data_IF_658761574257
#
_entry.id   IF_658761574257
#
_cell.length_a   1.000
_cell.length_b   1.000
_cell.length_c   1.000
_cell.angle_alpha   90.00
_cell.angle_beta   90.00
_cell.angle_gamma   90.00
#
_symmetry.space_group_name_H-M   'P 1'
#
loop_
_entity.id
_entity.type
_entity.pdbx_description
1 polymer ?
#
# COMPACT_ATOMS: atom_id res chain seq x y z
N UNK A 1 -8.85 13.56 -10.45
CA UNK A 1 -8.07 12.39 -10.29
C UNK A 1 -8.20 12.09 -9.06
N UNK A 2 -8.35 10.53 -8.32
CA UNK A 2 -8.95 10.24 -7.07
C UNK A 2 -7.36 9.24 -6.32
N UNK A 3 -6.77 10.39 -5.83
CA UNK A 3 -5.66 9.97 -5.48
C UNK A 3 -6.03 8.67 -3.57
N UNK A 4 -5.50 7.44 -4.00
CA UNK A 4 -5.23 6.68 -3.15
C UNK A 4 -4.68 6.75 -2.05
N UNK A 5 -4.36 7.81 -1.14
CA UNK A 5 -3.46 7.63 -0.11
C UNK A 5 -3.60 6.46 0.71
N UNK A 6 -2.86 5.02 0.66
CA UNK A 6 -2.50 4.36 1.78
C UNK A 6 -1.60 4.79 2.12
N UNK A 7 -1.59 4.83 3.45
CA UNK A 7 -0.29 4.90 4.38
C UNK A 7 0.14 3.56 4.64
N UNK A 8 1.29 3.52 4.12
CA UNK A 8 2.06 2.49 4.17
C UNK A 8 2.48 2.14 5.50
N UNK A 9 2.25 1.43 6.27
CA UNK A 9 3.22 1.17 8.28
C UNK A 9 2.63 2.12 8.88
N UNK A 10 1.21 2.31 8.83
CA UNK A 10 0.45 2.96 10.28
C UNK A 10 0.96 2.75 11.20
N UNK A 11 1.28 1.46 11.27
CA UNK A 11 2.12 0.91 13.09
C UNK A 11 3.22 1.44 13.34
N UNK A 12 4.09 2.28 12.23
CA UNK A 12 5.05 2.11 12.20
C UNK A 12 5.04 4.12 12.82
N UNK A 13 4.31 4.88 12.04
CA UNK A 13 3.94 5.89 12.05
C UNK A 13 3.28 6.32 13.24
N UNK A 14 2.29 5.10 13.63
CA UNK A 14 1.62 5.54 15.34
C UNK A 14 2.94 5.15 16.54
N UNK A 15 3.67 4.16 15.86
CA UNK A 15 4.54 4.13 17.12
C UNK A 15 5.58 5.49 17.35
N UNK A 16 5.72 5.84 16.02
CA UNK A 16 7.14 7.19 15.97
C UNK A 16 6.23 8.34 16.54
N UNK A 17 4.92 8.80 16.07
CA UNK A 17 4.20 9.75 16.68
C UNK A 17 4.11 9.58 18.60
N UNK A 18 4.01 8.18 19.03
CA UNK A 18 3.91 8.26 20.35
C UNK A 18 5.30 8.65 20.51
N UNK A 19 6.15 8.02 20.57
CA UNK A 19 7.65 8.38 20.92
C UNK A 19 8.68 9.72 20.69
N UNK A 20 7.51 10.70 19.94
CA UNK A 20 8.09 11.76 19.38
C UNK A 20 7.46 12.50 20.41
N UNK A 21 5.86 12.39 20.74
CA UNK A 21 5.63 13.00 22.08
C UNK A 21 5.97 12.58 23.34
N UNK A 22 5.99 11.01 23.47
CA UNK A 22 7.36 11.38 25.07
C UNK A 22 8.16 11.76 25.16
N UNK A 23 8.87 11.99 24.29
CA UNK A 23 10.46 12.88 23.70
C UNK A 23 9.99 14.43 24.27
N UNK A 24 8.73 14.97 23.48
CA UNK A 24 8.73 16.21 23.87
C UNK A 24 7.75 16.23 25.58
N UNK A 25 7.14 15.67 25.72
CA UNK A 25 6.75 15.43 27.01
C UNK A 25 7.96 15.39 28.49
N UNK A 26 8.79 14.97 28.20
CA UNK A 26 10.29 14.53 28.91
C UNK A 26 10.85 15.81 29.05
N UNK A 27 10.67 16.44 27.83
CA UNK A 27 11.53 18.15 27.74
C UNK A 27 10.65 19.00 28.35
N UNK A 28 9.58 19.33 28.44
CA UNK A 28 8.26 19.77 29.01
C UNK A 28 8.29 19.64 30.44
N UNK A 29 8.51 18.36 30.92
CA UNK A 29 9.07 18.03 32.42
C UNK A 29 10.38 18.63 32.83
N UNK A 30 11.26 18.80 31.70
CA UNK A 30 12.46 19.21 32.16
C UNK A 30 12.76 20.88 32.05
N UNK A 31 12.19 21.67 31.23
CA UNK A 31 11.99 22.91 31.24
C UNK A 31 10.82 23.22 32.48
N UNK A 32 10.06 23.16 32.85
CA UNK A 32 9.67 23.38 33.88
C UNK A 32 10.66 23.04 35.01
N UNK A 33 11.09 22.30 35.42
CA UNK A 33 11.63 22.02 36.21
C UNK A 33 13.34 23.38 36.30
N UNK A 34 14.04 23.25 35.25
CA UNK A 34 14.70 23.96 35.01
C UNK A 34 14.52 25.73 35.10
N UNK A 35 13.12 26.07 34.44
CA UNK A 35 12.65 27.39 34.80
C UNK A 35 12.12 27.59 36.43
N UNK A 36 11.92 26.19 37.34
CA UNK A 36 11.24 26.53 38.40
C UNK A 36 12.86 26.74 39.27
N UNK A 37 13.82 25.78 39.45
CA UNK A 37 14.74 25.95 40.38
C UNK A 37 16.48 26.97 39.67
N UNK A 38 16.37 26.90 38.16
CA UNK A 38 17.45 27.72 37.47
C UNK A 38 17.10 28.81 37.30
N UNK A 39 15.99 29.19 36.94
CA UNK A 39 15.44 30.21 36.63
C UNK A 39 15.42 30.83 34.90
N UNK A 40 16.10 29.32 34.06
CA UNK A 40 16.71 29.49 33.19
C UNK A 40 15.54 29.31 31.79
N UNK A 41 15.16 29.65 30.79
CA UNK A 41 14.27 29.95 29.68
C UNK A 41 14.89 28.52 28.94
N UNK A 42 14.06 28.10 28.72
CA UNK A 42 14.54 26.59 27.83
C UNK A 42 13.34 26.84 26.18
N UNK A 43 14.36 26.68 25.44
CA UNK A 43 14.11 27.11 23.81
C UNK A 43 12.89 26.17 23.72
N UNK A 44 12.05 26.21 23.04
CA UNK A 44 10.52 25.39 22.71
C UNK A 44 11.42 24.54 21.34
N UNK A 45 12.52 25.09 20.77
CA UNK A 45 13.61 24.40 19.53
C UNK A 45 13.93 23.02 20.37
N UNK A 46 14.20 22.66 21.81
CA UNK A 46 14.23 21.49 22.43
C UNK A 46 13.33 20.47 22.22
N UNK A 47 11.87 20.90 21.98
CA UNK A 47 11.18 19.94 21.54
C UNK A 47 11.29 18.93 20.76
N UNK A 48 11.81 19.56 19.44
CA UNK A 48 11.84 19.23 18.51
C UNK A 48 13.08 18.08 18.36
N UNK A 49 14.46 18.43 18.67
CA UNK A 49 15.56 17.80 19.01
C UNK A 49 14.77 16.26 19.84
N UNK A 50 14.46 16.28 20.97
CA UNK A 50 13.87 15.54 21.73
C UNK A 50 13.09 14.33 20.96
N UNK A 51 12.00 15.22 20.26
CA UNK A 51 10.99 14.53 19.55
C UNK A 51 11.91 13.55 18.30
N UNK A 52 12.82 14.01 17.74
CA UNK A 52 13.43 13.40 16.59
C UNK A 52 14.70 12.01 17.09
N UNK A 53 15.38 12.37 18.37
CA UNK A 53 15.89 11.35 19.06
C UNK A 53 14.98 10.09 19.98
N UNK A 54 13.50 10.42 20.54
CA UNK A 54 12.84 9.45 20.56
C UNK A 54 12.32 8.66 19.48
N UNK A 55 11.94 9.20 17.88
CA UNK A 55 11.55 8.61 17.22
C UNK A 55 12.31 8.06 16.08
N UNK A 56 13.87 8.54 16.47
CA UNK A 56 14.70 7.68 15.44
C UNK A 56 15.28 6.14 15.60
N UNK A 57 15.43 5.32 14.74
CA UNK A 57 15.97 3.77 15.55
C UNK A 57 17.04 3.91 14.02
N UNK A 58 18.30 4.86 14.18
CA UNK A 58 19.21 4.58 13.66
C UNK A 58 19.89 3.33 13.75
N UNK A 59 20.94 2.39 12.28
CA UNK A 59 21.86 1.33 12.42
C UNK A 59 22.74 2.01 13.47
N UNK A 60 23.52 0.49 14.21
CA UNK A 60 24.53 1.08 15.15
C UNK A 60 25.54 1.82 14.90
N UNK A 61 25.76 1.60 13.53
CA UNK A 61 27.35 2.43 13.05
C UNK A 61 26.68 3.86 13.09
N UNK A 62 25.62 4.38 12.96
CA UNK A 62 24.92 5.84 12.52
C UNK A 62 24.82 6.21 13.69
N UNK A 63 24.35 5.43 15.00
CA UNK A 63 23.36 6.47 16.07
C UNK A 63 24.10 7.24 16.71
N UNK A 64 25.67 7.35 17.21
CA UNK A 64 26.34 8.28 17.91
C UNK A 64 26.22 9.50 16.87
N UNK A 65 26.64 9.80 15.39
CA UNK A 65 26.58 10.58 14.65
C UNK A 65 25.38 11.20 14.37
N UNK A 66 24.26 10.53 14.30
CA UNK A 66 22.82 11.26 14.36
C UNK A 66 22.65 11.79 15.72
N UNK A 67 22.74 11.12 17.20
CA UNK A 67 22.32 12.11 18.22
C UNK A 67 23.17 13.04 18.11
N UNK A 68 24.50 13.14 17.85
CA UNK A 68 25.06 14.75 18.10
C UNK A 68 24.85 15.55 16.82
N UNK A 69 24.72 15.05 15.63
CA UNK A 69 23.97 16.09 14.76
C UNK A 69 23.00 16.86 15.56
N UNK A 70 21.73 16.21 15.89
CA UNK A 70 20.31 16.52 16.82
C UNK A 70 20.73 17.27 17.90
N UNK A 71 21.73 17.05 18.38
CA UNK A 71 22.14 17.90 19.96
C UNK A 71 22.74 18.80 19.16
N UNK A 72 23.19 19.29 18.09
CA UNK A 72 23.91 20.92 17.70
C UNK A 72 22.92 21.42 17.11
N UNK A 73 21.46 21.45 16.93
CA UNK A 73 20.22 21.62 15.99
C UNK A 73 20.22 22.96 17.16
N UNK A 74 19.81 22.80 18.48
CA UNK A 74 19.18 23.77 19.15
C UNK A 74 20.37 24.84 19.01
N UNK A 75 21.90 24.78 18.71
CA UNK A 75 22.44 25.83 18.80
C UNK A 75 22.41 26.92 17.73
N UNK A 76 21.99 26.74 16.41
CA UNK A 76 21.83 26.35 15.14
C UNK A 76 21.01 28.10 15.28
N UNK A 77 20.09 28.81 15.67
CA UNK A 77 19.49 29.98 16.09
C UNK A 77 20.92 30.83 16.83
N UNK A 78 21.39 30.40 17.45
CA UNK A 78 22.90 31.34 17.88
C UNK A 78 23.79 31.80 16.61
N UNK A 79 23.42 30.98 15.35
CA UNK A 79 24.33 31.40 14.54
C UNK A 79 23.89 32.02 13.15
N UNK A 80 22.87 31.95 13.48
CA UNK A 80 21.81 32.90 12.43
C UNK A 80 21.04 33.93 13.04
N UNK A 81 21.10 35.15 12.92
CA UNK A 81 20.85 36.45 13.96
C UNK A 81 19.22 36.60 12.72
N UNK A 82 18.87 35.69 13.14
CA UNK A 82 17.12 36.01 12.39
C UNK A 82 16.15 35.52 13.40
N UNK A 83 14.75 36.48 13.16
CA UNK A 83 14.23 36.24 14.26
C UNK A 83 13.29 34.73 14.52
N UNK A 84 12.71 34.83 15.65
CA UNK A 84 11.49 33.57 15.51
C UNK A 84 10.57 33.92 14.86
N UNK A 85 10.04 32.91 14.13
CA UNK A 85 10.16 31.46 14.25
C UNK A 85 11.32 30.78 12.96
N UNK A 86 11.96 31.67 12.38
CA UNK A 86 12.26 31.51 11.32
C UNK A 86 14.03 30.26 11.61
N UNK A 87 14.43 30.19 12.64
CA UNK A 87 15.37 28.98 13.04
C UNK A 87 14.82 27.80 13.37
N UNK A 88 13.52 27.64 14.42
CA UNK A 88 13.10 26.54 14.65
C UNK A 88 12.26 25.72 13.65
N UNK A 89 12.04 26.74 12.54
CA UNK A 89 11.81 25.78 11.04
C UNK A 89 12.73 25.31 10.79
N UNK A 90 14.05 25.68 10.48
CA UNK A 90 15.08 25.27 9.86
C UNK A 90 15.33 24.16 10.71
N UNK A 91 15.16 24.42 11.99
CA UNK A 91 15.80 23.15 13.07
C UNK A 91 14.71 21.92 12.76
N UNK A 92 13.67 21.96 12.49
CA UNK A 92 12.72 21.27 12.49
C UNK A 92 13.25 20.73 10.73
N UNK A 93 12.94 21.49 10.13
CA UNK A 93 12.88 20.96 8.68
C UNK A 93 15.05 20.14 8.51
N UNK A 94 15.83 20.23 9.23
CA UNK A 94 16.79 19.27 9.29
C UNK A 94 16.72 18.35 10.23
N UNK A 95 15.96 18.08 11.26
CA UNK A 95 15.43 17.20 12.14
C UNK A 95 15.11 16.25 11.54
N UNK A 96 13.95 16.75 11.06
CA UNK A 96 13.26 15.67 9.67
C UNK A 96 13.43 15.05 8.77
N UNK A 97 15.25 15.85 8.10
CA UNK A 97 15.71 15.26 6.95
C UNK A 97 16.51 14.21 7.64
N UNK A 98 17.45 14.48 8.92
CA UNK A 98 18.38 13.37 9.48
C UNK A 98 17.51 12.20 9.39
N UNK A 99 16.75 12.45 10.59
CA UNK A 99 15.68 10.95 11.08
C UNK A 99 15.27 10.44 9.70
N UNK A 100 14.66 10.96 8.51
CA UNK A 100 14.34 10.48 7.65
C UNK A 100 15.48 9.60 6.74
N UNK A 101 16.67 10.51 6.52
CA UNK A 101 17.99 10.03 5.82
C UNK A 101 18.53 8.58 6.46
N UNK A 102 18.67 8.79 8.28
CA UNK A 102 19.81 8.12 9.04
C UNK A 102 19.15 7.56 9.75
N UNK A 103 17.96 7.73 10.31
CA UNK A 103 16.85 6.55 11.33
C UNK A 103 15.92 6.53 11.38
N UNK A 104 15.97 5.86 10.16
CA UNK A 104 15.02 4.56 9.22
C UNK A 104 15.51 3.42 9.54
N UNK A 105 16.28 2.74 9.97
CA UNK A 105 16.80 1.44 10.37
C UNK A 105 17.34 0.70 8.96
N UNK A 106 17.90 -0.62 8.93
CA UNK A 106 17.88 -1.07 7.82
C UNK A 106 17.10 -1.44 6.65
N UNK A 107 15.91 -1.10 6.75
CA UNK A 107 14.72 -1.12 5.95
C UNK A 107 14.49 -0.49 5.31
N UNK A 108 15.04 0.88 4.82
CA UNK A 108 14.56 1.71 3.78
C UNK A 108 15.69 3.10 4.16
N UNK A 109 16.38 3.28 3.27
CA UNK A 109 16.97 4.89 3.28
C UNK A 109 15.93 5.67 2.47
N UNK A 110 14.93 6.61 2.87
CA UNK A 110 13.90 7.62 2.50
C UNK A 110 14.47 8.05 0.70
N UNK A 111 13.91 7.91 0.06
CA UNK A 111 14.35 8.42 -0.91
C UNK A 111 14.26 10.01 -1.17
N UNK A 112 15.23 10.65 -1.52
CA UNK A 112 15.42 12.15 -1.62
C UNK A 112 13.96 13.12 -1.92
N UNK A 113 12.86 12.77 -2.76
CA UNK A 113 11.90 13.56 -3.11
C UNK A 113 10.87 13.44 -1.78
N UNK A 114 11.31 11.72 -1.04
CA UNK A 114 10.31 12.03 0.47
C UNK A 114 10.72 12.45 1.63
N UNK A 115 11.93 12.40 1.69
CA UNK A 115 12.68 13.22 2.76
C UNK A 115 12.52 14.76 2.43
N UNK A 116 13.14 15.31 1.50
CA UNK A 116 12.50 16.39 1.34
C UNK A 116 11.49 17.26 1.76
N UNK A 117 10.16 16.00 0.79
CA UNK A 117 8.92 16.41 1.33
C UNK A 117 8.68 16.97 2.68
N UNK A 118 9.25 15.76 3.37
CA UNK A 118 8.99 15.13 5.06
C UNK A 118 9.87 16.51 5.64
N UNK A 119 11.24 17.03 5.23
CA UNK A 119 11.88 18.26 5.55
C UNK A 119 11.06 19.51 5.79
N UNK A 120 10.61 19.82 4.50
CA UNK A 120 9.98 21.20 4.47
C UNK A 120 8.52 21.24 5.21
N UNK A 121 7.63 20.04 5.32
CA UNK A 121 6.24 19.94 6.15
C UNK A 121 6.53 20.35 7.84
N UNK A 122 7.56 19.31 7.76
CA UNK A 122 7.98 19.69 9.62
C UNK A 122 8.47 21.08 9.70
N UNK A 123 9.33 21.20 8.64
CA UNK A 123 9.92 23.21 8.93
C UNK A 123 8.83 23.88 8.84
N UNK A 124 7.49 23.94 8.23
CA UNK A 124 6.47 24.50 8.34
C UNK A 124 5.30 24.34 9.29
N UNK A 125 5.14 23.57 10.22
CA UNK A 125 4.79 22.89 10.62
C UNK A 125 4.76 23.32 11.99
N UNK A 126 6.70 23.05 12.34
CA UNK A 126 7.09 23.35 13.85
C UNK A 126 6.73 25.21 14.62
N UNK A 127 7.18 26.10 13.47
CA UNK A 127 6.39 27.55 14.02
C UNK A 127 4.68 27.50 13.87
N UNK A 128 3.65 26.62 13.22
CA UNK A 128 2.16 26.37 13.94
C UNK A 128 2.36 26.07 14.87
N UNK A 129 3.11 24.55 15.65
CA UNK A 129 2.95 24.07 16.77
C UNK A 129 3.55 25.09 18.21
N UNK A 130 4.05 25.83 17.59
CA UNK A 130 4.96 26.81 18.94
C UNK A 130 3.51 28.71 18.82
N UNK A 131 3.33 28.43 18.04
CA UNK A 131 1.82 29.81 17.65
C UNK A 131 0.83 28.96 18.75
N UNK A 132 0.86 27.42 18.32
CA UNK A 132 -0.49 27.06 19.59
C UNK A 132 -0.44 26.58 20.92
N UNK A 133 1.33 26.27 21.39
CA UNK A 133 1.34 26.55 22.60
C UNK A 133 1.79 28.18 23.08
N UNK A 134 1.73 29.41 22.41
CA UNK A 134 1.32 30.08 22.81
C UNK A 134 0.19 30.85 23.16
N UNK A 135 -0.82 29.88 22.36
CA UNK A 135 -2.09 30.63 22.56
C UNK A 135 -2.85 29.63 23.54
N UNK A 136 -1.99 28.19 23.64
CA UNK A 136 -2.60 27.67 24.79
C UNK A 136 -1.79 28.42 26.27
N UNK A 137 -0.94 28.68 26.61
CA UNK A 137 -0.14 29.36 27.26
C UNK A 137 -0.97 30.78 27.66
N UNK A 138 -1.00 31.61 26.55
CA UNK A 138 -1.85 32.89 27.06
C UNK A 138 -3.37 32.56 27.51
N UNK A 139 -4.27 31.48 26.99
CA UNK A 139 -5.51 31.50 27.29
C UNK A 139 -5.71 30.75 28.56
N UNK A 140 -4.74 29.65 28.80
CA UNK A 140 -5.15 28.62 30.14
C UNK A 140 -4.23 28.10 30.87
N UNK A 141 -3.55 29.18 30.43
CA UNK A 141 -1.87 28.73 31.83
C UNK A 141 -1.24 30.08 31.66
N UNK A 142 -1.75 31.39 32.28
CA UNK A 142 -1.57 32.41 32.10
C UNK A 142 -0.16 32.32 33.27
N UNK A 143 0.23 32.18 34.04
CA UNK A 143 0.85 31.53 35.24
C UNK A 143 2.12 30.80 35.14
N UNK A 144 2.13 30.00 34.09
CA UNK A 144 2.91 29.26 33.99
C UNK A 144 2.86 27.78 34.23
N UNK A 145 3.77 26.57 34.52
CA UNK A 145 3.89 25.84 35.26
C UNK A 145 4.10 24.63 34.55
N UNK A 146 4.43 23.39 35.30
CA UNK A 146 4.94 21.85 34.69
C UNK A 146 3.83 21.52 33.69
N UNK A 147 2.50 21.52 33.81
CA UNK A 147 1.20 21.54 32.72
C UNK A 147 1.07 22.67 31.80
N UNK A 148 1.21 23.43 31.80
CA UNK A 148 1.89 24.68 30.35
C UNK A 148 2.98 23.93 29.91
N UNK A 149 4.01 23.91 30.37
CA UNK A 149 5.55 23.60 29.17
C UNK A 149 5.48 22.48 29.06
N UNK A 150 4.71 21.24 29.56
CA UNK A 150 4.28 19.92 29.28
C UNK A 150 3.28 19.47 28.19
N UNK A 151 2.50 20.67 28.01
CA UNK A 151 1.57 20.56 26.93
C UNK A 151 1.90 21.40 25.78
N UNK A 152 2.59 22.61 26.19
CA UNK A 152 3.25 23.03 25.20
C UNK A 152 4.55 22.54 24.38
N UNK A 153 5.15 21.56 25.08
CA UNK A 153 6.63 21.18 24.47
C UNK A 153 5.81 19.99 23.31
N UNK A 154 4.99 19.09 24.27
CA UNK A 154 4.45 17.84 23.21
C UNK A 154 3.23 18.74 22.48
N UNK A 155 2.93 19.70 22.06
CA UNK A 155 2.13 20.13 20.67
C UNK A 155 3.22 20.53 19.84
N UNK A 156 4.02 21.09 19.70
CA UNK A 156 5.47 21.38 18.99
C UNK A 156 5.65 19.61 18.77
N UNK A 157 6.01 18.85 19.59
CA UNK A 157 6.68 17.52 19.05
C UNK A 157 5.56 17.24 18.24
N UNK A 158 4.15 16.97 18.44
CA UNK A 158 3.13 16.79 17.71
C UNK A 158 3.11 17.38 16.44
N UNK A 159 3.47 18.55 16.38
CA UNK A 159 2.80 19.34 14.79
C UNK A 159 4.90 19.08 14.22
N UNK A 160 5.78 18.72 14.96
CA UNK A 160 6.86 18.51 14.09
C UNK A 160 6.53 16.37 13.59
N UNK A 161 6.06 15.67 14.19
CA UNK A 161 6.16 14.49 13.99
C UNK A 161 4.62 14.26 12.86
N UNK A 162 4.10 15.25 12.73
CA UNK A 162 3.04 15.58 11.71
C UNK A 162 3.22 15.63 10.47
N UNK A 163 4.63 16.84 10.60
CA UNK A 163 5.18 17.26 9.19
C UNK A 163 5.88 15.67 8.92
N UNK A 164 6.74 15.06 9.80
CA UNK A 164 7.55 13.85 8.97
C UNK A 164 6.56 13.23 8.40
N UNK A 165 5.14 13.17 8.16
CA UNK A 165 4.43 11.94 7.81
C UNK A 165 4.57 11.81 6.35
N UNK A 166 4.60 13.01 5.48
CA UNK A 166 4.95 13.13 3.92
C UNK A 166 6.10 12.47 3.47
N UNK A 167 7.15 12.06 4.29
CA UNK A 167 8.00 11.20 4.32
C UNK A 167 7.87 9.36 3.94
N UNK A 168 6.34 9.78 4.40
CA UNK A 168 5.59 8.02 4.71
C UNK A 168 4.58 7.79 3.97
N UNK A 169 4.19 9.17 3.49
CA UNK A 169 3.53 8.93 2.29
C UNK A 169 4.14 8.59 0.89
N UNK A 170 4.41 7.16 0.02
CA UNK A 170 4.35 6.71 -0.93
C UNK A 170 3.05 6.88 -1.50
N UNK A 171 2.98 8.27 -1.99
CA UNK A 171 1.98 8.63 -3.13
C UNK A 171 2.06 7.32 -4.76
N UNK A 172 1.28 6.08 -4.37
CA UNK A 172 1.52 5.46 -5.36
C UNK A 172 0.45 6.25 -6.69
N UNK A 173 1.16 6.70 -7.33
CA UNK A 173 0.74 8.39 -8.19
C UNK A 173 -0.44 7.29 -9.07
N UNK A 174 -0.18 5.77 -9.47
CA UNK A 174 -1.30 4.99 -10.13
C UNK A 174 -1.66 3.95 -8.94
N UNK A 175 -3.02 3.91 -8.91
CA UNK A 175 -3.32 2.63 -8.09
C UNK A 175 -3.27 1.01 -8.97
N UNK A 176 -3.79 1.07 -10.10
CA UNK A 176 -3.00 -0.17 -10.74
C UNK A 176 -1.71 -0.69 -10.25
N UNK A 177 -0.72 0.17 -10.25
CA UNK A 177 0.64 -0.28 -9.93
C UNK A 177 0.64 -0.71 -7.89
N UNK A 178 -0.09 -0.35 -7.57
CA UNK A 178 -0.33 -0.73 -6.07
C UNK A 178 -0.89 -2.18 -6.03
N UNK A 179 -1.53 -2.38 -6.70
CA UNK A 179 -2.28 -3.16 -6.68
C UNK A 179 -1.67 -4.37 -7.56
N UNK A 180 -1.42 -4.33 -8.51
CA UNK A 180 -0.40 -5.19 -8.93
C UNK A 180 0.99 -5.68 -8.35
N UNK A 181 1.44 -4.97 -7.24
CA UNK A 181 2.82 -5.41 -6.21
C UNK A 181 2.13 -5.77 -4.73
N UNK A 182 0.48 -5.31 -4.73
CA UNK A 182 0.21 -6.42 -3.36
C UNK A 182 0.21 -7.33 -4.16
N UNK A 183 -0.40 -7.45 -5.05
CA UNK A 183 -0.71 -9.27 -5.59
C UNK A 183 0.03 -9.76 -6.19
N UNK A 184 1.45 -9.09 -6.77
CA UNK A 184 2.61 -10.11 -6.81
C UNK A 184 3.33 -10.67 -5.58
N UNK A 185 3.24 -9.95 -4.04
CA UNK A 185 3.32 -10.55 -3.16
C UNK A 185 2.66 -11.89 -2.45
N UNK A 186 1.34 -12.04 -2.87
CA UNK A 186 -0.07 -13.05 -2.13
C UNK A 186 0.28 -13.97 -3.08
N UNK A 187 1.14 -13.76 -4.37
CA UNK A 187 0.42 -15.13 -5.32
C UNK A 187 1.84 -15.88 -5.40
N UNK A 188 1.53 -16.78 -5.78
CA UNK A 188 2.47 -18.07 -6.15
C UNK A 188 3.09 -18.55 -7.26
N UNK A 189 4.19 -19.20 -7.36
CA UNK A 189 4.24 -19.55 -8.97
C UNK A 189 4.02 -18.95 -10.06
N UNK A 190 3.61 -19.59 -11.32
CA UNK A 190 3.32 -18.88 -12.50
C UNK A 190 2.63 -17.67 -12.78
N UNK A 191 1.38 -17.74 -11.98
CA UNK A 191 0.71 -16.67 -11.75
C UNK A 191 1.60 -15.02 -10.86
N UNK A 192 2.10 -15.45 -10.11
CA UNK A 192 2.95 -14.89 -9.63
C UNK A 192 4.38 -13.92 -10.73
N UNK A 193 4.69 -14.72 -11.75
CA UNK A 193 5.76 -14.17 -12.64
C UNK A 193 5.08 -13.61 -13.91
N UNK A 194 3.17 -14.06 -13.79
CA UNK A 194 3.19 -13.09 -14.99
C UNK A 194 2.52 -12.22 -14.44
N UNK A 195 2.34 -11.78 -13.48
CA UNK A 195 1.92 -10.60 -12.44
C UNK A 195 3.08 -9.69 -12.83
N UNK A 196 4.05 -9.75 -12.16
CA UNK A 196 5.57 -9.47 -12.04
C UNK A 196 5.49 -8.85 -14.16
N UNK A 197 5.39 -9.67 -14.48
CA UNK A 197 5.48 -9.53 -15.91
C UNK A 197 4.68 -7.96 -16.64
N UNK A 198 3.68 -8.17 -16.30
CA UNK A 198 2.30 -7.47 -16.50
C UNK A 198 2.88 -6.18 -15.56
N UNK A 199 3.09 -5.98 -14.46
CA UNK A 199 3.84 -4.79 -13.86
C UNK A 199 4.90 -3.95 -14.70
N UNK A 200 5.91 -4.42 -15.19
CA UNK A 200 6.90 -4.52 -15.37
C UNK A 200 6.91 -4.19 -16.71
N UNK A 201 5.69 -4.34 -17.95
CA UNK A 201 5.18 -3.80 -19.06
C UNK A 201 4.36 -2.81 -18.81
N UNK A 202 3.92 -2.76 -18.33
CA UNK A 202 2.61 -1.65 -17.61
C UNK A 202 3.68 -0.16 -17.49
N UNK A 203 4.68 -0.65 -16.71
CA UNK A 203 5.57 0.78 -16.31
C UNK A 203 6.15 1.25 -17.39
N UNK A 204 7.08 0.14 -18.35
CA UNK A 204 7.49 0.54 -19.67
C UNK A 204 6.61 1.28 -20.67
N UNK A 205 5.45 0.61 -20.39
CA UNK A 205 4.23 1.17 -22.00
C UNK A 205 4.08 2.98 -20.93
N UNK A 206 3.57 3.03 -19.89
CA UNK A 206 3.02 4.30 -19.29
C UNK A 206 5.01 5.17 -19.62
N UNK A 207 5.61 4.68 -19.29
CA UNK A 207 7.43 5.34 -19.85
C UNK A 207 7.70 5.84 -20.66
N UNK A 208 6.56 5.24 -21.32
CA UNK A 208 6.71 5.99 -23.44
C UNK A 208 5.60 6.47 -23.36
N UNK A 209 4.39 6.25 -22.80
CA UNK A 209 3.10 7.39 -23.01
C UNK A 209 3.80 8.39 -22.25
N UNK A 210 4.02 8.57 -21.47
CA UNK A 210 4.46 10.42 -20.88
C UNK A 210 5.51 10.90 -21.35
N UNK A 211 6.21 10.10 -22.49
CA UNK A 211 7.17 10.77 -23.23
C UNK A 211 6.76 11.48 -24.48
N UNK A 212 5.43 11.18 -24.46
CA UNK A 212 4.26 11.57 -25.62
C UNK A 212 4.01 13.22 -25.20
N UNK A 213 3.52 14.01 -26.19
CA UNK A 213 3.26 15.38 -26.09
C UNK A 213 1.67 15.71 -25.45
N UNK A 214 1.90 16.41 -24.25
CA UNK A 214 0.37 16.23 -23.56
C UNK A 214 -0.86 16.45 -24.37
N UNK A 215 -1.87 15.46 -24.66
CA UNK A 215 -3.25 15.78 -25.07
C UNK A 215 -3.95 14.80 -24.61
N UNK A 216 -5.30 14.85 -25.57
CA UNK A 216 -6.22 13.76 -25.04
C UNK A 216 -5.95 12.26 -25.94
N UNK A 217 -5.33 12.14 -26.94
CA UNK A 217 -4.72 11.20 -27.14
C UNK A 217 -4.12 10.23 -25.88
N UNK A 218 -3.04 11.20 -25.59
CA UNK A 218 -2.33 10.63 -24.49
C UNK A 218 -2.88 9.94 -22.91
N UNK A 219 -4.14 10.78 -22.87
CA UNK A 219 -4.93 10.25 -21.84
C UNK A 219 -5.78 9.20 -22.13
N UNK A 220 -6.39 8.97 -23.54
CA UNK A 220 -7.52 7.98 -23.70
C UNK A 220 -5.99 6.70 -23.46
N UNK A 221 -4.79 6.59 -24.36
CA UNK A 221 -3.51 5.68 -24.11
C UNK A 221 -3.87 5.24 -22.67
N UNK A 222 -3.27 5.95 -21.52
CA UNK A 222 -2.88 5.53 -20.80
C UNK A 222 -4.16 4.96 -19.64
N UNK A 223 -5.90 5.57 -20.43
CA UNK A 223 -6.64 4.56 -19.38
C UNK A 223 -6.53 3.30 -20.35
N UNK A 224 -6.77 3.21 -21.15
CA UNK A 224 -6.43 2.25 -22.19
C UNK A 224 -5.09 0.86 -21.62
N UNK A 225 -3.90 1.34 -21.39
CA UNK A 225 -3.05 0.68 -21.06
C UNK A 225 -3.54 0.08 -19.19
N UNK A 226 -4.09 1.35 -18.27
CA UNK A 226 -4.48 1.19 -16.84
C UNK A 226 -6.05 0.14 -17.09
N UNK A 227 -6.61 0.09 -18.08
CA UNK A 227 -7.44 -1.15 -18.43
C UNK A 227 -7.28 -2.49 -18.41
N UNK A 228 -6.31 -2.68 -18.91
CA UNK A 228 -5.69 -4.00 -19.95
C UNK A 228 -5.20 -4.59 -18.86
N UNK A 229 -3.92 -4.10 -17.59
CA UNK A 229 -3.59 -4.07 -16.75
C UNK A 229 -4.44 -4.37 -15.25
N UNK A 230 -5.37 -3.70 -15.61
CA UNK A 230 -6.65 -3.88 -14.33
C UNK A 230 -7.28 -5.36 -14.43
N UNK A 231 -7.91 -5.90 -15.70
CA UNK A 231 -8.55 -6.95 -15.83
C UNK A 231 -7.14 -8.22 -15.58
N UNK A 232 -5.89 -8.02 -16.33
CA UNK A 232 -4.78 -8.92 -16.27
C UNK A 232 -5.14 -9.45 -13.97
N UNK A 233 -4.73 -8.08 -13.43
CA UNK A 233 -4.71 -8.22 -11.98
C UNK A 233 -6.14 -9.02 -11.62
N UNK A 234 -7.23 -8.79 -12.12
CA UNK A 234 -8.81 -9.09 -12.05
C UNK A 234 -8.40 -10.59 -12.15
N UNK A 235 -8.00 -11.16 -13.29
CA UNK A 235 -7.91 -12.52 -13.48
C UNK A 235 -6.66 -13.70 -12.38
N UNK A 236 -5.81 -12.66 -12.51
CA UNK A 236 -4.79 -13.19 -11.20
C UNK A 236 -5.34 -13.35 -10.24
N UNK A 237 -5.88 -12.31 -9.49
CA UNK A 237 -6.89 -12.75 -8.17
C UNK A 237 -7.88 -13.45 -8.48
N UNK A 238 -8.77 -13.65 -9.13
CA UNK A 238 -9.54 -14.95 -9.73
C UNK A 238 -8.79 -16.07 -9.75
N UNK A 239 -7.87 -16.47 -10.15
CA UNK A 239 -6.94 -17.70 -10.31
C UNK A 239 -6.81 -17.93 -8.69
N UNK A 240 -6.14 -17.10 -8.28
CA UNK A 240 -5.43 -17.37 -7.12
C UNK A 240 -6.74 -18.03 -6.02
N UNK A 241 -7.97 -17.28 -6.04
CA UNK A 241 -9.49 -17.70 -5.07
C UNK A 241 -9.59 -19.10 -5.60
N UNK A 242 -9.71 -19.32 -6.76
CA UNK A 242 -10.28 -20.88 -7.11
C UNK A 242 -8.90 -21.95 -6.87
N UNK A 243 -7.35 -21.21 -6.98
CA UNK A 243 -6.39 -22.31 -6.30
C UNK A 243 -6.38 -22.42 -4.92
N UNK A 244 -6.75 -21.35 -4.19
CA UNK A 244 -6.97 -21.44 -2.57
C UNK A 244 -8.18 -22.48 -1.91
N UNK A 245 -9.44 -22.34 -2.63
CA UNK A 245 -9.98 -23.20 -2.85
C UNK A 245 -9.93 -24.54 -3.40
N UNK A 246 -9.08 -24.60 -4.22
CA UNK A 246 -8.86 -26.40 -4.93
C UNK A 246 -8.06 -26.98 -4.14
N UNK A 247 -7.19 -25.66 -3.37
CA UNK A 247 -5.54 -26.47 -1.78
C UNK A 247 -6.72 -26.57 -1.09
N UNK A 248 -7.76 -26.15 -0.57
CA UNK A 248 -8.68 -26.48 1.17
C UNK A 248 -9.06 -28.20 0.67
N UNK A 249 -10.00 -27.85 -0.56
CA UNK A 249 -10.71 -29.22 -0.67
C UNK A 249 -9.88 -30.80 -1.19
N UNK A 250 -8.50 -30.63 -2.01
CA UNK A 250 -7.36 -30.98 -1.96
C UNK A 250 -6.62 -31.58 -0.98
N UNK A 251 -6.80 -31.05 0.32
CA UNK A 251 -6.17 -31.43 1.69
C UNK A 251 -7.28 -32.80 1.88
N UNK A 252 -8.33 -32.99 1.78
CA UNK A 252 -9.28 -34.00 1.89
C UNK A 252 -9.24 -34.82 0.80
N UNK A 253 -8.99 -36.07 1.04
CA UNK A 253 -8.69 -36.95 -0.25
C UNK A 253 -9.87 -38.01 -0.55
N UNK A 254 -10.81 -36.42 -1.44
CA UNK A 254 -12.19 -37.56 -1.40
C UNK A 254 -11.92 -38.68 -2.37
N UNK A 255 -11.30 -38.58 -3.55
CA UNK A 255 -11.08 -39.79 -3.85
C UNK A 255 -10.79 -41.63 -3.36
N UNK A 256 -9.97 -41.33 -2.14
CA UNK A 256 -9.68 -42.39 -1.17
C UNK A 256 -10.76 -42.65 -0.39
N UNK A 257 -11.83 -42.08 -0.07
CA UNK A 257 -13.47 -41.66 0.88
C UNK A 257 -14.15 -42.55 -0.35
N UNK A 258 -14.07 -42.09 -1.56
CA UNK A 258 -15.09 -42.52 -1.98
C UNK A 258 -14.88 -44.00 -2.77
N UNK A 259 -13.52 -44.40 -2.86
CA UNK A 259 -13.24 -45.58 -2.66
C UNK A 259 -12.96 -46.72 -1.77
N UNK A 260 -12.91 -46.20 0.06
CA UNK A 260 -13.35 -46.63 1.27
C UNK A 260 -14.83 -46.61 1.00
N UNK A 261 -15.89 -45.96 1.05
CA UNK A 261 -16.99 -46.04 0.68
C UNK A 261 -17.90 -47.36 0.14
N UNK A 262 -17.22 -47.26 -1.56
CA UNK A 262 -18.02 -48.56 -2.14
C UNK A 262 -16.91 -49.90 -1.93
N UNK A 263 -15.80 -49.59 -1.30
CA UNK A 263 -15.48 -50.79 -0.66
C UNK A 263 -16.16 -51.63 0.78
N UNK A 264 -16.20 -50.37 0.89
CA UNK A 264 -17.72 -50.77 3.11
C UNK A 264 -18.72 -51.29 2.32
N UNK A 265 -19.63 -50.44 1.33
CA UNK A 265 -20.56 -51.23 0.88
C UNK A 265 -20.79 -52.57 0.05
N UNK A 266 -19.49 -52.75 -0.79
CA UNK A 266 -19.46 -53.89 -1.07
C UNK A 266 -19.54 -54.97 0.03
N UNK A 267 -18.52 -55.03 0.85
CA UNK A 267 -18.35 -55.87 2.11
C UNK A 267 -19.29 -56.31 3.08
N UNK A 268 -20.96 -54.99 3.09
CA UNK A 268 -21.88 -55.01 3.36
C UNK A 268 -23.01 -55.77 3.57
N UNK A 269 -23.36 -56.86 4.18
CA UNK A 269 -24.35 -57.76 4.01
C UNK A 269 -25.76 -57.00 3.79
N UNK A 270 -26.00 -56.22 4.69
CA UNK A 270 -27.32 -55.27 5.03
C UNK A 270 -27.43 -54.72 3.88
N UNK A 271 -28.76 -54.57 3.21
CA UNK A 271 -29.26 -54.35 1.67
C UNK A 271 -29.57 -52.38 2.00
N UNK A 272 -30.03 -52.45 3.81
CA UNK A 272 -30.15 -50.78 3.87
C UNK A 272 -28.55 -50.08 3.54
N UNK A 273 -27.92 -50.25 4.59
CA UNK A 273 -26.74 -50.04 4.82
C UNK A 273 -25.44 -49.84 3.54
N UNK A 274 -25.78 -51.05 3.43
CA UNK A 274 -25.25 -51.17 1.49
C UNK A 274 -25.99 -49.81 0.60
N UNK A 275 -26.99 -49.48 0.47
CA UNK A 275 -27.61 -48.92 -0.42
C UNK A 275 -27.48 -47.21 0.01
N UNK A 276 -27.28 -46.93 1.46
CA UNK A 276 -26.62 -45.75 2.02
C UNK A 276 -25.34 -45.09 1.80
N UNK A 277 -24.70 -46.26 2.23
CA UNK A 277 -22.93 -46.29 1.51
C UNK A 277 -22.86 -45.86 0.07
N UNK A 278 -23.72 -46.69 -0.65
CA UNK A 278 -23.86 -46.33 -1.66
C UNK A 278 -24.05 -44.71 -2.81
N UNK A 279 -25.26 -44.55 -1.77
CA UNK A 279 -25.50 -42.76 -1.85
C UNK A 279 -24.52 -41.84 -1.72
N UNK A 280 -24.34 -42.41 -0.29
CA UNK A 280 -22.99 -41.37 0.16
C UNK A 280 -21.71 -41.28 -1.15
N UNK A 281 -21.58 -42.29 -1.34
CA UNK A 281 -20.38 -42.70 -2.54
C UNK A 281 -20.66 -42.08 -4.13
N UNK A 282 -22.24 -41.94 -4.50
CA UNK A 282 -22.42 -41.37 -5.46
C UNK A 282 -22.59 -39.57 -5.11
N UNK A 283 -22.56 -39.51 -3.92
CA UNK A 283 -22.68 -37.60 -3.31
C UNK A 283 -21.64 -37.05 -3.61
N UNK A 284 -20.27 -38.40 -2.66
CA UNK A 284 -19.18 -37.41 -2.95
C UNK A 284 -18.15 -37.77 -4.41
N UNK A 285 -18.77 -38.89 -5.21
CA UNK A 285 -18.29 -38.48 -7.07
C UNK A 285 -18.80 -37.40 -7.34
N UNK A 286 -19.95 -36.98 -7.24
CA UNK A 286 -20.27 -35.40 -7.95
C UNK A 286 -19.24 -34.52 -7.40
N UNK A 287 -19.42 -34.65 -6.24
CA UNK A 287 -18.53 -33.41 -5.57
C UNK A 287 -17.09 -33.33 -6.60
N UNK A 288 -16.43 -34.72 -6.67
CA UNK A 288 -15.43 -34.54 -7.54
C UNK A 288 -15.42 -34.05 -9.03
N UNK A 289 -16.71 -34.54 -9.44
CA UNK A 289 -17.04 -33.82 -10.92
C UNK A 289 -16.70 -32.73 -10.69
N UNK A 290 -17.55 -31.86 -9.64
CA UNK A 290 -17.43 -30.20 -9.63
C UNK A 290 -16.02 -29.72 -9.11
N UNK A 291 -14.84 -30.80 -8.61
CA UNK A 291 -13.51 -30.21 -8.19
C UNK A 291 -12.90 -29.56 -9.73
N UNK A 292 -12.92 -31.22 -10.93
CA UNK A 292 -12.92 -31.15 -11.80
C UNK A 292 -13.22 -30.06 -13.08
N UNK A 293 -14.06 -29.86 -12.53
CA UNK A 293 -14.80 -28.60 -13.52
C UNK A 293 -14.00 -27.40 -13.11
N UNK A 294 -13.92 -27.02 -11.47
CA UNK A 294 -13.20 -26.22 -11.69
C UNK A 294 -11.33 -25.88 -11.44
N UNK A 295 -10.83 -26.73 -11.69
CA UNK A 295 -9.41 -27.55 -11.66
C UNK A 295 -9.36 -26.94 -13.53
N UNK A 296 -10.69 -27.49 -14.41
CA UNK A 296 -10.33 -26.89 -15.60
C UNK A 296 -10.38 -25.12 -15.97
N UNK A 297 -11.15 -25.12 -14.67
CA UNK A 297 -11.89 -23.79 -14.98
C UNK A 297 -10.31 -22.98 -14.57
N UNK A 298 -9.57 -23.19 -13.64
CA UNK A 298 -8.05 -22.73 -13.07
C UNK A 298 -7.40 -22.67 -14.19
N UNK A 299 -7.04 -23.60 -15.10
CA UNK A 299 -5.89 -23.62 -16.15
C UNK A 299 -6.87 -22.64 -17.69
N UNK A 300 -8.07 -22.62 -17.50
CA UNK A 300 -8.54 -21.52 -18.71
C UNK A 300 -7.93 -20.12 -18.03
N UNK A 301 -8.43 -19.56 -16.73
CA UNK A 301 -8.01 -18.20 -16.00
C UNK A 301 -6.31 -18.25 -16.49
N UNK A 302 -5.15 -19.05 -16.32
CA UNK A 302 -3.82 -18.89 -16.59
C UNK A 302 -3.69 -19.04 -17.74
N UNK A 303 -4.49 -19.67 -19.01
CA UNK A 303 -4.27 -19.08 -20.10
C UNK A 303 -5.07 -17.73 -20.73
N UNK A 304 -6.02 -17.69 -19.70
CA UNK A 304 -6.27 -16.11 -20.42
C UNK A 304 -5.82 -15.26 -19.80
N UNK A 305 -4.41 -15.21 -18.46
CA UNK A 305 -3.89 -14.53 -18.39
C UNK A 305 -2.57 -14.32 -19.20
N UNK A 306 -1.77 -15.32 -19.22
CA UNK A 306 -1.08 -15.32 -21.09
C UNK A 306 -1.44 -14.77 -21.85
N UNK A 307 -2.81 -14.58 -22.55
CA UNK A 307 -3.26 -13.87 -23.27
C UNK A 307 -3.59 -12.50 -23.16
N UNK A 308 -3.91 -12.14 -21.82
CA UNK A 308 -3.54 -10.62 -21.36
C UNK A 308 -2.25 -9.88 -21.24
N UNK A 309 -1.21 -10.82 -21.07
CA UNK A 309 -0.13 -10.45 -20.88
C UNK A 309 0.62 -10.14 -22.54
N UNK A 310 0.27 -11.25 -23.06
CA UNK A 310 0.66 -11.19 -24.18
C UNK A 310 0.24 -9.84 -25.20
N UNK A 311 -1.04 -9.28 -25.20
CA UNK A 311 -1.74 -8.20 -25.43
C UNK A 311 -0.63 -6.38 -25.17
N UNK A 312 -0.28 -6.93 -23.85
CA UNK A 312 0.16 -5.76 -23.11
C UNK A 312 2.00 -6.22 -24.02
N UNK A 313 1.99 -7.18 -24.08
CA UNK A 313 3.49 -7.03 -24.95
C UNK A 313 3.63 -6.05 -26.09
N UNK A 314 2.12 -6.79 -27.17
CA UNK A 314 2.06 -6.20 -28.43
C UNK A 314 1.69 -4.81 -27.98
N UNK A 315 0.97 -4.32 -27.02
CA UNK A 315 0.81 -3.05 -26.54
C UNK A 315 1.93 -2.47 -26.71
N UNK A 316 3.21 -2.85 -25.61
CA UNK A 316 4.54 -2.28 -25.61
C UNK A 316 5.32 -1.92 -27.38
N UNK A 317 5.42 -2.90 -27.87
CA UNK A 317 5.96 -2.99 -29.42
C UNK A 317 5.11 -1.76 -30.06
N UNK A 318 4.41 -1.80 -29.94
CA UNK A 318 3.03 -1.10 -30.99
C UNK A 318 3.54 0.21 -30.42
N UNK A 319 3.64 0.80 -29.31
CA UNK A 319 3.99 1.92 -28.46
C UNK A 319 5.78 2.37 -29.07
N UNK A 320 6.17 1.43 -29.06
CA UNK A 320 7.54 1.37 -29.27
C UNK A 320 8.05 2.16 -30.67
N UNK A 321 6.99 1.04 -31.43
CA UNK A 321 6.68 2.12 -32.84
C UNK A 321 6.52 3.04 -33.06
N UNK A 322 5.91 3.29 -32.94
CA UNK A 322 5.12 5.03 -32.78
C UNK A 322 5.76 5.94 -32.52
N UNK A 323 6.86 5.83 -31.11
CA UNK A 323 7.74 6.46 -30.65
C UNK A 323 8.71 7.20 -31.13
N UNK A 324 9.41 6.01 -31.90
CA UNK A 324 10.40 6.40 -33.35
C UNK A 324 9.93 7.12 -34.72
N UNK A 325 8.45 7.52 -34.59
CA UNK A 325 8.15 8.11 -36.10
C UNK A 325 8.61 9.90 -35.93
N UNK A 326 8.15 10.54 -36.45
CA UNK A 326 8.24 11.89 -36.53
C UNK A 326 7.64 12.65 -35.63
N UNK A 327 8.28 13.75 -34.64
CA UNK A 327 7.58 14.28 -33.92
C UNK A 327 6.22 15.11 -33.95
N UNK A 328 5.98 15.51 -34.98
CA UNK A 328 4.72 16.19 -35.03
C UNK A 328 3.39 15.92 -35.03
N UNK A 329 3.25 14.57 -35.30
CA UNK A 329 2.16 13.64 -35.41
C UNK A 329 1.78 12.97 -34.15
N UNK A 330 2.57 13.01 -32.90
CA UNK A 330 2.75 12.23 -32.24
C UNK A 330 0.85 11.85 -31.42
N UNK A 331 0.43 13.13 -31.41
CA UNK A 331 -0.88 13.60 -30.69
C UNK A 331 -2.28 12.29 -31.38
N UNK A 332 -2.36 12.60 -32.74
CA UNK A 332 -2.78 11.87 -33.51
C UNK A 332 -2.49 10.32 -33.65
N UNK A 333 -1.06 9.79 -33.64
CA UNK A 333 -1.06 8.52 -33.67
C UNK A 333 -1.63 7.99 -32.08
N UNK A 334 -1.00 9.05 -30.73
CA UNK A 334 -1.75 8.54 -29.74
C UNK A 334 -3.11 7.78 -29.82
N UNK A 335 -3.91 8.69 -30.22
CA UNK A 335 -5.65 8.09 -30.32
C UNK A 335 -5.73 6.85 -31.15
N UNK A 336 -5.16 7.30 -32.41
CA UNK A 336 -5.05 5.94 -33.44
C UNK A 336 -4.62 4.57 -32.21
N UNK A 337 -3.59 4.94 -31.42
CA UNK A 337 -3.01 3.64 -30.89
C UNK A 337 -4.09 3.19 -29.92
N UNK A 338 -4.29 4.29 -29.37
CA UNK A 338 -5.42 3.88 -27.85
C UNK A 338 -6.67 3.38 -28.71
N UNK A 339 -7.09 3.96 -29.92
CA UNK A 339 -8.73 2.98 -30.45
C UNK A 339 -7.78 1.70 -31.28
N UNK A 340 -6.63 1.41 -31.34
CA UNK A 340 -6.41 0.18 -32.25
C UNK A 340 -6.12 -0.85 -30.76
N UNK A 341 -5.81 -0.12 -29.30
CA UNK A 341 -5.21 -1.20 -28.16
C UNK A 341 -6.50 -1.23 -27.63
N UNK A 342 -7.75 -0.63 -27.84
CA UNK A 342 -8.80 -0.85 -27.16
C UNK A 342 -9.68 -2.10 -28.25
N UNK A 343 -9.41 -1.90 -29.01
CA UNK A 343 -10.03 -3.19 -30.06
C UNK A 343 -9.78 -4.21 -30.06
N UNK A 344 -8.36 -4.43 -30.03
CA UNK A 344 -7.70 -5.66 -29.17
C UNK A 344 -7.81 -6.62 -27.77
N UNK A 345 -8.65 -5.69 -27.20
CA UNK A 345 -8.39 -5.49 -25.74
C UNK A 345 -10.44 -6.00 -25.67
N UNK A 346 -10.98 -5.79 -27.01
CA UNK A 346 -12.62 -6.18 -26.91
C UNK A 346 -12.52 -8.17 -27.70
N UNK A 347 -11.38 -7.75 -28.39
CA UNK A 347 -11.39 -9.33 -29.16
C UNK A 347 -10.79 -10.36 -27.81
N UNK A 348 -10.84 -9.77 -26.90
CA UNK A 348 -10.45 -10.93 -25.84
C UNK A 348 -11.26 -11.44 -25.78
N UNK A 349 -11.17 -13.26 -25.11
CA UNK A 349 -12.20 -13.49 -24.71
C UNK A 349 -12.87 -12.68 -23.55
N UNK A 350 -14.32 -12.42 -23.82
CA UNK A 350 -14.58 -12.48 -22.39
C UNK A 350 -14.86 -13.24 -21.22
N UNK A 351 -14.66 -12.59 -20.22
CA UNK A 351 -14.82 -13.34 -18.87
C UNK A 351 -16.21 -14.03 -18.68
N UNK A 352 -16.40 -14.85 -18.82
CA UNK A 352 -17.81 -15.41 -19.20
C UNK A 352 -18.06 -15.37 -17.92
N UNK A 353 -19.15 -15.01 -17.54
CA UNK A 353 -20.34 -14.91 -16.65
C UNK A 353 -21.23 -15.87 -17.07
N UNK A 354 -20.64 -16.60 -15.72
CA UNK A 354 -22.12 -18.05 -15.74
C UNK A 354 -23.37 -17.78 -15.89
N UNK A 355 -24.04 -18.85 -16.37
CA UNK A 355 -25.78 -18.01 -16.81
C UNK A 355 -26.04 -18.48 -15.11
N UNK A 356 -26.52 -17.45 -14.30
CA UNK A 356 -27.76 -17.98 -13.12
C UNK A 356 -27.90 -19.24 -13.67
N UNK A 357 -27.72 -20.34 -13.04
CA UNK A 357 -28.47 -21.22 -12.70
C UNK A 357 -29.74 -21.12 -11.98
N UNK A 358 -31.12 -21.15 -12.85
CA UNK A 358 -32.25 -21.00 -12.11
C UNK A 358 -32.46 -21.98 -10.87
N UNK A 359 -32.62 -21.00 -9.65
CA UNK A 359 -32.81 -21.94 -8.44
C UNK A 359 -34.26 -22.79 -8.73
N UNK A 360 -34.32 -23.84 -9.66
CA UNK A 360 -35.28 -24.73 -9.60
C UNK A 360 -35.81 -25.21 -7.51
N UNK A 361 -36.46 -24.32 -7.24
CA UNK A 361 -37.22 -24.76 -5.36
C UNK A 361 -38.05 -25.73 -5.94
N UNK A 362 -37.90 -26.90 -5.45
CA UNK A 362 -38.64 -27.72 -4.83
C UNK A 362 -39.62 -27.32 -4.69
N UNK A 363 -41.08 -27.17 -5.36
CA UNK A 363 -42.43 -27.61 -4.98
C UNK A 363 -42.75 -28.09 -3.64
N UNK A 364 -43.36 -27.11 -1.96
CA UNK A 364 -44.15 -28.27 -1.37
C UNK A 364 -45.01 -29.13 -1.75
N UNK A 365 -44.49 -30.17 -1.96
CA UNK A 365 -46.13 -31.18 -1.48
C UNK A 365 -46.45 -30.93 -0.54
N UNK A 366 -47.67 -30.39 -0.05
CA UNK A 366 -48.37 -30.59 1.01
C UNK A 366 -49.20 -31.92 1.01
N UNK A 367 -49.30 -32.80 1.44
CA UNK A 367 -50.23 -33.69 2.05
C UNK A 367 -50.96 -33.12 2.81
N UNK A 368 -52.43 -33.31 2.05
CA UNK A 368 -53.44 -33.51 2.94
C UNK A 368 -53.78 -34.48 3.80
N UNK A 369 -54.15 -34.53 5.17
CA UNK A 369 -54.38 -35.38 6.14
C UNK A 369 -55.75 -34.72 6.65
#
# INVERSE_FOLDING_TARGET
MAFSLQLLHREDFEGRTLRALAGGAAVGIFAALAQRILHVPVDPGLAVVAAALASARPVLGYTAALRLALCILPALPYFFDAENPVPQAFSGAIAAALVGLVGQGSERVGKAPEVAAGAVAAGALVPLGMYVQQVLDARFFPNGGLLSALLGFTSVALFWSVGTLASHLTLHVDPVESRGSTLENTLEGEAQELVGRTLALYRQCLGVAMKMAPGAGRSELVEVLRKMAREAFTLAESHSGLEAQLKSVAQTDVDAQVKDLRARAAATEDAVARRQLELAASSLGEELNRLDTLSRKRERLLAQLHAQVALLERARVSLVGAAGSEASAKGAQAAQLAKRLASMGEEAPAPISEPEQAAAQPAPTRVSH
#
